data_IF_247781729044
#
_entry.id   IF_247781729044
#
_cell.length_a   1.000
_cell.length_b   1.000
_cell.length_c   1.000
_cell.angle_alpha   90.00
_cell.angle_beta   90.00
_cell.angle_gamma   90.00
#
_symmetry.space_group_name_H-M   'P 1'
#
loop_
_entity.id
_entity.type
_entity.pdbx_description
1 polymer ?
#
# COMPACT_ATOMS: atom_id res chain seq x y z
N UNK A 1 -17.01 31.88 17.41
CA UNK A 1 -15.91 31.25 18.14
C UNK A 1 -15.69 30.03 18.45
N UNK A 2 -15.02 28.87 17.84
CA UNK A 2 -14.72 27.41 17.63
C UNK A 2 -14.00 26.80 19.02
N UNK A 3 -14.82 26.13 19.59
CA UNK A 3 -13.96 25.40 20.91
C UNK A 3 -12.67 24.42 20.48
N UNK A 4 -11.87 25.35 21.15
CA UNK A 4 -10.43 24.05 20.96
C UNK A 4 -11.02 23.24 21.97
N UNK A 5 -11.32 21.98 21.60
CA UNK A 5 -11.35 20.66 22.23
C UNK A 5 -10.08 20.53 22.81
N UNK A 6 -9.98 20.33 24.22
CA UNK A 6 -8.67 20.13 25.16
C UNK A 6 -8.15 18.54 24.62
N UNK A 7 -7.44 18.43 23.95
CA UNK A 7 -6.56 17.02 23.36
C UNK A 7 -6.00 17.19 24.67
N UNK A 8 -6.58 15.16 25.09
CA UNK A 8 -6.35 15.12 26.07
C UNK A 8 -4.74 14.41 26.04
N UNK A 9 -3.67 15.54 26.65
CA UNK A 9 -2.33 14.84 26.60
C UNK A 9 -2.03 14.08 28.14
N UNK A 10 -0.92 12.91 27.94
CA UNK A 10 -0.37 12.82 29.05
C UNK A 10 0.19 13.74 30.07
N UNK A 11 0.31 13.56 31.39
CA UNK A 11 1.27 14.51 32.08
C UNK A 11 2.79 14.20 31.94
N UNK A 12 2.86 16.00 32.02
CA UNK A 12 4.64 16.10 31.63
C UNK A 12 5.95 15.06 32.69
N UNK A 13 5.10 14.14 33.57
CA UNK A 13 6.06 13.74 34.61
C UNK A 13 5.85 11.93 34.05
N UNK A 14 5.02 11.56 33.04
CA UNK A 14 4.69 10.57 33.02
C UNK A 14 6.12 10.62 31.35
N UNK A 15 5.30 11.63 30.83
CA UNK A 15 5.70 11.75 29.55
C UNK A 15 7.70 11.87 29.56
N UNK A 16 7.90 12.32 30.51
CA UNK A 16 9.68 12.32 31.22
C UNK A 16 10.11 10.56 31.60
N UNK A 17 9.76 9.79 31.39
CA UNK A 17 9.58 8.39 31.54
C UNK A 17 10.39 7.39 30.57
N UNK A 18 11.32 6.67 30.78
CA UNK A 18 12.48 5.86 29.91
C UNK A 18 11.57 5.15 28.86
N UNK A 19 10.27 4.66 29.10
CA UNK A 19 9.38 3.95 28.35
C UNK A 19 8.67 4.29 27.63
N UNK A 20 8.45 6.14 27.81
CA UNK A 20 7.84 6.83 27.10
C UNK A 20 9.09 8.26 26.23
N UNK A 21 10.02 7.65 26.23
CA UNK A 21 11.08 8.46 25.00
C UNK A 21 10.94 8.50 24.26
N UNK A 22 10.44 7.27 23.09
CA UNK A 22 9.95 7.50 21.85
C UNK A 22 8.82 8.42 21.40
N UNK A 23 7.75 8.26 22.85
CA UNK A 23 6.29 9.38 22.23
C UNK A 23 7.25 10.79 22.59
N UNK A 24 7.64 10.83 23.96
CA UNK A 24 8.08 12.27 24.09
C UNK A 24 9.27 12.81 22.53
N UNK A 25 9.90 12.16 22.09
CA UNK A 25 10.82 12.63 20.55
C UNK A 25 9.67 12.79 19.74
N UNK A 26 8.43 11.79 19.26
CA UNK A 26 7.76 11.98 18.19
C UNK A 26 6.72 13.38 18.47
N UNK A 27 6.33 14.08 19.91
CA UNK A 27 5.74 14.67 20.18
C UNK A 27 6.52 16.12 20.02
N UNK A 28 7.73 15.77 20.72
CA UNK A 28 8.61 17.04 20.18
C UNK A 28 9.15 17.17 18.89
N UNK A 29 9.19 16.50 18.28
CA UNK A 29 9.26 17.15 16.64
C UNK A 29 8.05 17.36 15.61
N UNK A 30 7.15 16.75 16.63
CA UNK A 30 5.52 17.41 15.58
C UNK A 30 5.42 19.11 16.34
N UNK A 31 6.11 19.40 17.43
CA UNK A 31 5.67 20.66 18.15
C UNK A 31 6.87 21.62 17.33
N UNK A 32 8.25 21.06 16.98
CA UNK A 32 8.84 22.06 16.20
C UNK A 32 9.05 21.82 14.81
N UNK A 33 8.32 21.07 13.83
CA UNK A 33 7.68 20.97 13.13
C UNK A 33 6.73 21.88 13.05
N UNK A 34 5.65 21.92 13.79
CA UNK A 34 4.49 22.88 13.62
C UNK A 34 5.09 24.44 14.00
N UNK A 35 5.93 24.46 14.52
CA UNK A 35 6.69 26.04 14.87
C UNK A 35 7.40 26.00 13.72
N UNK A 36 8.17 25.17 13.12
CA UNK A 36 8.80 25.56 12.07
C UNK A 36 7.93 26.39 10.73
N UNK A 37 6.60 25.50 11.03
CA UNK A 37 5.46 25.89 9.61
C UNK A 37 4.65 27.22 10.00
N UNK A 38 4.78 27.36 11.58
CA UNK A 38 4.58 28.69 12.17
C UNK A 38 5.19 29.95 11.77
N UNK A 39 6.63 29.80 11.44
CA UNK A 39 7.51 30.77 11.22
C UNK A 39 7.98 30.39 9.69
N UNK A 40 7.70 29.77 8.96
CA UNK A 40 7.69 30.08 7.55
C UNK A 40 6.85 30.27 6.99
N UNK A 41 5.32 30.20 7.57
CA UNK A 41 3.97 30.61 6.84
C UNK A 41 3.80 31.87 5.78
N UNK A 42 5.00 32.95 6.80
CA UNK A 42 4.78 33.73 5.73
C UNK A 42 5.74 34.15 4.34
N UNK A 43 6.10 33.48 4.16
CA UNK A 43 7.60 33.42 3.54
C UNK A 43 7.58 32.51 2.24
N UNK A 44 6.61 30.85 2.69
CA UNK A 44 6.08 29.86 1.38
C UNK A 44 4.89 30.53 0.85
N UNK A 45 4.93 30.92 -0.36
CA UNK A 45 4.41 31.08 -1.33
C UNK A 45 3.24 29.86 -1.71
N UNK A 46 1.98 29.86 -2.19
CA UNK A 46 1.33 28.62 -2.25
C UNK A 46 1.99 28.48 -4.04
N UNK A 47 2.32 29.33 -4.69
CA UNK A 47 3.24 28.82 -5.90
C UNK A 47 4.83 27.97 -5.82
N UNK A 48 5.40 28.30 -4.99
CA UNK A 48 6.55 27.11 -4.64
C UNK A 48 5.90 26.06 -3.86
N UNK A 49 4.57 25.47 -3.54
CA UNK A 49 4.05 24.94 -3.14
C UNK A 49 3.64 23.56 -4.74
N UNK A 50 2.63 24.30 -5.26
CA UNK A 50 2.36 23.79 -6.51
C UNK A 50 3.36 23.88 -7.53
N UNK A 51 4.04 24.17 -7.62
CA UNK A 51 5.05 24.46 -8.68
C UNK A 51 5.92 22.45 -8.52
N UNK A 52 5.88 22.22 -10.17
CA UNK A 52 6.81 20.96 -10.47
C UNK A 52 7.87 21.38 -10.65
N UNK A 53 9.10 20.82 -9.95
CA UNK A 53 10.72 21.27 -10.24
C UNK A 53 10.71 20.36 -11.49
N UNK A 54 10.99 21.15 -12.56
CA UNK A 54 10.58 21.30 -13.89
C UNK A 54 12.42 20.24 -14.34
N UNK A 55 13.41 20.71 -13.39
CA UNK A 55 15.08 20.08 -13.73
C UNK A 55 15.14 19.71 -11.72
N UNK A 56 16.12 18.41 -12.00
CA UNK A 56 17.07 17.77 -10.51
C UNK A 56 17.93 17.79 -11.37
N UNK A 57 18.63 18.65 -10.68
CA UNK A 57 20.34 18.58 -11.05
C UNK A 57 20.86 17.61 -9.62
N UNK A 58 21.24 16.34 -10.10
CA UNK A 58 21.66 15.14 -9.33
C UNK A 58 23.47 14.94 -9.51
N UNK A 59 23.81 15.37 -8.64
CA UNK A 59 25.54 15.48 -8.80
C UNK A 59 26.48 13.86 -8.53
N UNK A 60 25.22 13.17 -8.24
CA UNK A 60 25.96 11.49 -8.62
C UNK A 60 25.89 11.28 -9.98
N UNK A 61 26.65 10.27 -10.31
CA UNK A 61 26.48 9.27 -11.36
C UNK A 61 25.63 7.68 -11.24
N UNK A 62 25.39 7.46 -9.95
CA UNK A 62 24.96 6.12 -9.48
C UNK A 62 23.76 6.27 -10.82
N UNK A 63 22.50 6.89 -10.27
CA UNK A 63 21.27 6.64 -10.86
C UNK A 63 21.49 7.03 -12.43
N UNK A 64 21.67 7.42 -12.94
CA UNK A 64 22.58 7.94 -14.73
C UNK A 64 22.96 6.37 -15.21
N UNK A 65 23.72 6.25 -14.37
CA UNK A 65 24.37 4.69 -15.23
C UNK A 65 24.07 3.25 -14.34
N UNK A 66 23.17 3.58 -13.64
CA UNK A 66 22.68 2.34 -12.70
C UNK A 66 23.19 1.27 -11.82
N UNK A 67 24.67 1.90 -11.19
CA UNK A 67 25.94 1.50 -10.64
C UNK A 67 25.03 0.51 -9.82
N UNK A 68 26.47 -0.74 -9.48
CA UNK A 68 25.54 -1.76 -8.47
C UNK A 68 26.61 -1.51 -6.89
N UNK A 69 26.47 -1.77 -6.05
CA UNK A 69 27.50 -1.47 -4.46
C UNK A 69 28.57 -2.41 -5.14
N UNK A 70 29.73 -1.41 -5.05
CA UNK A 70 31.20 -2.28 -5.54
C UNK A 70 31.63 -3.11 -4.78
N UNK A 71 31.28 -3.42 -3.45
CA UNK A 71 31.57 -4.68 -3.27
C UNK A 71 30.85 -5.92 -3.51
N UNK A 72 31.60 -7.15 -4.23
CA UNK A 72 31.12 -7.89 -5.06
C UNK A 72 32.29 -9.71 -4.70
N UNK A 73 31.42 -10.49 -3.93
CA UNK A 73 32.24 -12.26 -4.12
C UNK A 73 31.24 -12.82 -5.00
N UNK A 74 32.31 -13.96 -5.36
CA UNK A 74 31.50 -15.04 -6.00
C UNK A 74 31.81 -16.12 -5.70
N UNK A 75 31.22 -17.60 -6.15
CA UNK A 75 31.88 -18.90 -6.07
C UNK A 75 31.14 -19.03 -3.97
N UNK A 76 31.06 -18.64 -3.13
CA UNK A 76 30.72 -18.49 -1.92
C UNK A 76 32.26 -18.26 -1.09
N UNK A 77 33.11 -16.98 -1.79
CA UNK A 77 34.22 -16.96 -0.96
C UNK A 77 33.22 -15.81 0.39
N UNK A 78 32.31 -15.19 0.15
CA UNK A 78 31.30 -14.38 1.02
C UNK A 78 30.33 -14.63 1.07
N UNK A 79 29.70 -15.70 1.74
CA UNK A 79 28.07 -15.70 1.37
C UNK A 79 27.18 -14.59 1.73
N UNK A 80 27.07 -13.85 2.53
CA UNK A 80 27.07 -12.59 3.12
C UNK A 80 26.58 -11.34 2.24
N UNK A 81 27.82 -11.55 1.20
CA UNK A 81 28.01 -10.14 0.80
C UNK A 81 27.29 -11.12 -1.10
N UNK A 82 27.04 -11.91 -0.82
CA UNK A 82 26.40 -12.44 -2.11
C UNK A 82 24.78 -12.45 -1.75
N UNK A 83 24.30 -12.95 -0.81
CA UNK A 83 22.73 -12.61 -0.02
C UNK A 83 22.60 -11.02 -0.24
N UNK A 84 23.55 -9.90 -0.08
CA UNK A 84 23.55 -8.58 0.32
C UNK A 84 22.81 -7.88 -1.45
N UNK A 85 24.18 -8.42 -2.34
CA UNK A 85 23.86 -8.53 -3.66
C UNK A 85 22.58 -8.92 -4.12
N UNK A 86 22.04 -10.01 -4.36
CA UNK A 86 21.13 -10.85 -4.49
C UNK A 86 20.07 -9.73 -4.03
N UNK A 87 19.85 -9.52 -3.08
CA UNK A 87 18.70 -8.72 -2.52
C UNK A 87 18.56 -7.21 -3.01
N UNK A 88 19.83 -6.82 -3.08
CA UNK A 88 20.13 -5.41 -4.15
C UNK A 88 19.66 -5.37 -5.22
N UNK A 89 19.68 -6.27 -5.89
CA UNK A 89 20.06 -6.20 -7.48
C UNK A 89 18.23 -6.87 -7.72
N UNK A 90 17.68 -7.23 -6.85
CA UNK A 90 16.08 -8.11 -7.21
C UNK A 90 15.97 -9.10 -7.64
N UNK A 91 17.55 -10.02 -8.38
CA UNK A 91 17.42 -11.34 -9.12
C UNK A 91 17.02 -12.23 -8.13
N UNK A 92 17.06 -12.08 -6.14
CA UNK A 92 16.22 -12.79 -5.44
C UNK A 92 14.63 -12.99 -5.74
N UNK A 93 14.09 -11.75 -6.26
CA UNK A 93 12.37 -11.64 -6.03
C UNK A 93 12.37 -12.50 -7.62
N UNK A 94 13.07 -12.12 -8.52
CA UNK A 94 13.03 -12.90 -9.79
C UNK A 94 13.29 -14.10 -9.97
N UNK A 95 13.95 -15.10 -9.09
CA UNK A 95 14.82 -16.15 -8.97
C UNK A 95 13.33 -16.76 -8.32
N UNK A 96 13.34 -16.82 -7.37
CA UNK A 96 12.09 -16.75 -6.25
C UNK A 96 10.44 -16.83 -7.27
N UNK A 97 10.60 -16.24 -7.73
CA UNK A 97 8.93 -16.39 -8.47
C UNK A 97 9.18 -17.29 -9.60
N UNK A 98 10.63 -17.77 -10.60
CA UNK A 98 10.58 -18.69 -11.66
C UNK A 98 10.56 -20.28 -10.66
N UNK A 99 11.29 -20.11 -9.61
CA UNK A 99 11.02 -21.26 -9.02
C UNK A 99 9.53 -21.71 -8.08
N UNK A 100 9.21 -20.62 -7.58
CA UNK A 100 7.75 -21.22 -7.43
C UNK A 100 6.76 -21.40 -8.72
N UNK A 101 6.83 -20.58 -9.78
CA UNK A 101 6.22 -21.04 -10.80
C UNK A 101 6.82 -22.48 -11.37
N UNK A 102 8.11 -22.73 -11.40
CA UNK A 102 8.29 -23.95 -12.00
C UNK A 102 8.05 -24.92 -10.58
N UNK A 103 7.88 -24.73 -9.57
CA UNK A 103 7.14 -25.68 -8.04
C UNK A 103 5.92 -25.90 -8.81
N UNK A 104 5.27 -24.90 -8.71
CA UNK A 104 3.72 -24.80 -9.62
C UNK A 104 3.62 -25.89 -10.44
N UNK A 105 3.90 -25.67 -11.64
CA UNK A 105 4.01 -26.59 -12.94
C UNK A 105 4.52 -27.70 -12.11
N UNK A 106 5.48 -28.46 -11.40
CA UNK A 106 5.58 -29.88 -10.96
C UNK A 106 4.40 -30.36 -10.43
N UNK A 107 3.72 -29.62 -9.51
CA UNK A 107 2.65 -30.07 -8.36
C UNK A 107 1.45 -30.45 -9.55
N UNK A 108 1.47 -31.73 -8.88
CA UNK A 108 0.26 -33.21 -9.59
C UNK A 108 -0.94 -32.08 -8.92
N UNK A 109 -1.63 -31.98 -10.10
CA UNK A 109 -3.16 -31.53 -9.96
C UNK A 109 -4.05 -32.78 -9.69
N UNK A 110 -5.02 -33.04 -8.63
CA UNK A 110 -6.18 -34.13 -9.24
C UNK A 110 -7.15 -34.01 -9.93
N UNK A 111 -7.26 -32.73 -10.16
CA UNK A 111 -8.17 -32.35 -11.45
C UNK A 111 -7.21 -31.05 -12.79
N UNK A 112 -7.61 -31.58 -13.83
CA UNK A 112 -6.64 -30.39 -15.13
C UNK A 112 -7.67 -29.34 -15.10
N UNK A 113 -7.09 -28.74 -15.00
CA UNK A 113 -7.66 -26.93 -15.80
C UNK A 113 -8.97 -26.96 -16.45
N UNK A 114 -8.83 -27.90 -17.55
CA UNK A 114 -9.91 -27.99 -19.05
C UNK A 114 -11.04 -28.14 -18.39
N UNK A 115 -10.84 -29.33 -17.28
CA UNK A 115 -12.60 -30.10 -16.59
C UNK A 115 -12.82 -28.84 -15.17
N UNK A 116 -11.83 -28.21 -14.77
CA UNK A 116 -12.02 -27.41 -13.68
C UNK A 116 -12.78 -26.02 -14.38
N UNK A 117 -12.42 -25.17 -15.50
CA UNK A 117 -13.25 -24.52 -16.36
C UNK A 117 -14.40 -24.74 -17.09
N UNK A 118 -14.64 -25.84 -17.24
CA UNK A 118 -15.96 -26.86 -17.50
C UNK A 118 -16.63 -26.63 -16.30
N UNK A 119 -16.59 -27.46 -15.19
CA UNK A 119 -16.91 -27.13 -13.94
C UNK A 119 -17.76 -25.48 -13.57
N UNK A 120 -16.62 -24.78 -13.66
CA UNK A 120 -17.02 -23.32 -13.33
C UNK A 120 -17.91 -22.81 -14.04
N UNK A 121 -17.62 -23.13 -15.44
CA UNK A 121 -18.68 -22.30 -16.03
C UNK A 121 -19.75 -22.90 -15.72
N UNK A 122 -20.74 -24.29 -15.70
CA UNK A 122 -21.62 -24.14 -15.26
C UNK A 122 -21.93 -24.01 -13.83
N UNK A 123 -21.17 -24.20 -13.18
CA UNK A 123 -21.92 -23.42 -11.71
C UNK A 123 -21.98 -22.07 -11.48
N UNK A 124 -21.57 -21.05 -12.72
CA UNK A 124 -21.69 -19.85 -12.69
C UNK A 124 -23.28 -19.44 -13.26
N UNK A 125 -23.56 -20.68 -14.59
CA UNK A 125 -24.39 -20.37 -15.09
C UNK A 125 -25.81 -21.29 -14.44
N UNK A 126 -25.61 -21.90 -13.18
CA UNK A 126 -26.48 -22.08 -12.42
C UNK A 126 -27.03 -21.33 -11.44
N UNK A 127 -25.73 -20.85 -10.88
CA UNK A 127 -25.58 -19.75 -10.19
C UNK A 127 -26.43 -18.48 -10.93
N UNK A 128 -26.33 -17.94 -11.87
CA UNK A 128 -26.98 -16.83 -12.34
C UNK A 128 -28.53 -17.08 -12.30
N UNK A 129 -28.81 -18.29 -13.18
CA UNK A 129 -30.70 -18.69 -12.79
C UNK A 129 -31.38 -18.51 -11.50
N UNK A 130 -30.77 -18.83 -10.61
CA UNK A 130 -30.51 -18.83 -9.32
C UNK A 130 -31.26 -16.82 -8.93
N UNK A 131 -30.71 -16.35 -8.98
CA UNK A 131 -30.54 -14.80 -8.92
C UNK A 131 -31.66 -14.42 -9.79
N UNK A 132 -31.71 -14.50 -11.34
CA UNK A 132 -32.73 -13.73 -12.31
C UNK A 132 -33.84 -13.76 -11.66
N UNK A 133 -34.41 -14.92 -10.99
CA UNK A 133 -35.89 -15.23 -10.32
C UNK A 133 -35.95 -13.56 -9.88
N UNK A 134 -35.33 -13.33 -8.35
CA UNK A 134 -35.56 -12.16 -7.62
C UNK A 134 -35.47 -11.09 -8.18
N UNK A 135 -34.71 -10.37 -9.54
CA UNK A 135 -34.98 -9.32 -10.08
C UNK A 135 -36.07 -9.08 -10.64
N UNK A 136 -36.85 -10.27 -11.47
CA UNK A 136 -37.91 -9.93 -11.77
C UNK A 136 -39.28 -9.80 -11.33
N UNK A 137 -38.83 -10.27 -9.60
CA UNK A 137 -39.98 -10.33 -8.73
C UNK A 137 -40.41 -8.73 -8.43
N UNK A 138 -38.93 -7.72 -8.54
CA UNK A 138 -38.98 -6.30 -8.26
C UNK A 138 -39.21 -6.01 -9.23
N UNK A 139 -39.57 -5.89 -10.40
CA UNK A 139 -40.12 -5.40 -11.39
C UNK A 139 -41.59 -5.28 -12.08
N UNK A 140 -42.65 -6.34 -11.00
CA UNK A 140 -43.87 -6.07 -11.42
C UNK A 140 -44.06 -4.38 -10.45
N UNK A 141 -44.76 -3.53 -11.20
CA UNK A 141 -44.95 -2.26 -10.52
C UNK A 141 -46.18 -2.77 -9.74
N UNK A 142 -46.56 -2.89 -8.19
CA UNK A 142 -47.50 -2.89 -7.16
C UNK A 142 -48.39 -1.82 -7.87
N UNK A 143 -49.93 -2.16 -7.65
CA UNK A 143 -50.97 -0.91 -8.15
C UNK A 143 -50.50 -0.24 -7.11
N UNK A 144 -50.43 1.09 -7.77
CA UNK A 144 -50.37 2.39 -6.93
C UNK A 144 -51.52 2.64 -6.48
N UNK A 145 -51.80 2.21 -5.03
CA UNK A 145 -53.72 2.57 -4.51
C UNK A 145 -53.44 4.06 -4.08
N UNK A 146 -54.03 4.88 -4.72
CA UNK A 146 -54.36 6.47 -4.89
C UNK A 146 -55.41 6.50 -4.25
N UNK A 147 -55.45 6.53 -2.67
CA UNK A 147 -56.49 7.17 -1.60
C UNK A 147 -55.33 8.86 -0.93
N UNK A 148 -55.53 9.92 -1.90
CA UNK A 148 -55.77 10.83 -0.92
C UNK A 148 -56.69 11.40 -0.54
N UNK A 149 -56.22 11.46 1.23
CA UNK A 149 -57.39 11.94 1.95
C UNK A 149 -56.84 13.05 2.54
N UNK A 150 -57.42 13.96 2.92
CA UNK A 150 -57.66 15.48 2.93
C UNK A 150 -56.37 15.78 3.99
#
# INVERSE_FOLDING_TARGET
>A
MSSKMNKVQLSKGILQMKFMSRTKEKLDKEADEERGRALYASEITDKMLTETVKYVLEPSYVPCENLIEGRISYGGMNPDIERILDIESGADIAKREQQEAAKQAQMQTDVPDAEMARFYTSVVHTMNKKYESHKKRLQHPLPLNIKRSK
#
